data_IF_750733363448
#
_entry.id   IF_750733363448
#
_cell.length_a   1.000
_cell.length_b   1.000
_cell.length_c   1.000
_cell.angle_alpha   90.00
_cell.angle_beta   90.00
_cell.angle_gamma   90.00
#
_symmetry.space_group_name_H-M   'P 1'
#
loop_
_entity.id
_entity.type
_entity.pdbx_description
1 polymer ?
#
# COMPACT_ATOMS: atom_id res chain seq x y z
N UNK A 1 -18.16 -10.94 -8.02
CA UNK A 1 -17.71 -12.01 -9.09
C UNK A 1 -16.04 -12.34 -9.00
N UNK A 2 -15.46 -13.47 -9.40
CA UNK A 2 -13.83 -13.72 -9.20
C UNK A 2 -13.40 -13.07 -10.73
N UNK A 3 -12.36 -12.26 -9.99
CA UNK A 3 -11.94 -11.78 -11.20
C UNK A 3 -10.64 -11.63 -11.22
N UNK A 4 -9.39 -11.98 -11.78
CA UNK A 4 -8.09 -11.94 -12.38
C UNK A 4 -7.84 -10.59 -12.61
N UNK A 5 -7.35 -9.55 -11.89
CA UNK A 5 -6.99 -8.46 -12.11
C UNK A 5 -5.69 -8.28 -13.36
N UNK A 6 -5.07 -9.18 -13.42
CA UNK A 6 -3.68 -9.47 -14.33
C UNK A 6 -4.29 -10.14 -15.82
N UNK A 7 -5.29 -9.94 -15.74
CA UNK A 7 -6.27 -10.41 -17.08
C UNK A 7 -7.09 -8.80 -17.42
N UNK A 8 -6.56 -8.25 -18.50
CA UNK A 8 -7.14 -7.11 -18.94
C UNK A 8 -8.63 -7.22 -19.31
N UNK A 9 -8.57 -8.97 -19.89
CA UNK A 9 -10.20 -9.12 -20.26
C UNK A 9 -11.01 -9.22 -19.31
N UNK A 10 -10.33 -9.96 -18.42
CA UNK A 10 -11.53 -10.09 -16.92
C UNK A 10 -12.00 -9.20 -16.53
N UNK A 11 -10.65 -7.56 -15.97
CA UNK A 11 -10.81 -6.26 -15.65
C UNK A 11 -12.04 -5.53 -16.50
N UNK A 12 -12.22 -5.77 -17.51
CA UNK A 12 -13.47 -5.25 -18.62
C UNK A 12 -14.42 -5.89 -18.64
N UNK A 13 -14.34 -7.11 -18.25
CA UNK A 13 -16.15 -8.10 -18.34
C UNK A 13 -16.55 -7.33 -17.11
N UNK A 14 -15.67 -7.06 -15.80
CA UNK A 14 -16.24 -6.53 -14.30
C UNK A 14 -16.82 -5.51 -14.81
N UNK A 15 -16.06 -4.41 -15.56
CA UNK A 15 -16.24 -3.16 -15.98
C UNK A 15 -18.04 -3.29 -16.67
N UNK A 16 -17.68 -4.15 -17.28
CA UNK A 16 -19.09 -3.91 -18.31
C UNK A 16 -19.99 -4.23 -17.49
N UNK A 17 -20.47 -5.61 -16.51
CA UNK A 17 -20.79 -5.95 -15.55
C UNK A 17 -21.51 -5.00 -14.48
N UNK A 18 -20.43 -4.47 -14.16
CA UNK A 18 -20.87 -3.21 -13.12
C UNK A 18 -21.42 -1.60 -13.91
N UNK A 19 -20.84 -1.13 -15.42
CA UNK A 19 -22.12 -0.71 -16.05
C UNK A 19 -23.91 -1.19 -15.91
N UNK A 20 -23.96 -3.00 -16.29
CA UNK A 20 -25.02 -3.26 -16.68
C UNK A 20 -25.99 -3.42 -15.27
N UNK A 21 -25.38 -3.10 -14.11
CA UNK A 21 -26.24 -2.78 -12.66
C UNK A 21 -26.74 -1.22 -12.98
N UNK A 22 -26.08 -0.86 -13.10
CA UNK A 22 -25.73 0.65 -12.55
C UNK A 22 -25.91 1.67 -13.69
N UNK A 23 -26.18 1.43 -14.62
CA UNK A 23 -25.90 2.38 -16.12
C UNK A 23 -24.39 2.84 -15.72
N UNK A 24 -23.55 3.29 -15.23
CA UNK A 24 -22.76 4.20 -15.21
C UNK A 24 -21.50 3.72 -13.59
N UNK A 25 -20.32 3.75 -13.82
CA UNK A 25 -19.29 3.67 -12.56
C UNK A 25 -19.01 4.94 -11.89
N UNK A 26 -19.58 5.58 -11.06
CA UNK A 26 -18.90 7.02 -10.14
C UNK A 26 -17.62 6.69 -9.29
N UNK A 27 -17.22 5.20 -8.62
CA UNK A 27 -16.01 5.31 -8.50
C UNK A 27 -15.56 3.75 -8.78
N UNK A 28 -14.13 3.72 -8.86
CA UNK A 28 -13.40 2.23 -9.04
C UNK A 28 -12.49 2.44 -7.92
N UNK A 29 -12.30 1.07 -7.64
CA UNK A 29 -11.04 1.44 -5.99
C UNK A 29 -10.27 0.16 -6.62
N UNK A 30 -8.99 0.41 -7.47
CA UNK A 30 -8.19 -0.63 -7.41
C UNK A 30 -7.42 -0.84 -5.70
N UNK A 31 -7.74 -2.00 -5.42
CA UNK A 31 -7.19 -2.08 -3.82
C UNK A 31 -6.19 -3.62 -3.84
N UNK A 32 -6.39 -4.63 -4.86
CA UNK A 32 -5.58 -5.80 -4.45
C UNK A 32 -3.91 -5.33 -4.64
N UNK A 33 -3.23 -6.37 -4.04
CA UNK A 33 -2.29 -6.32 -3.72
C UNK A 33 -1.88 -7.68 -3.03
N UNK A 34 -0.77 -8.00 -3.67
CA UNK A 34 0.32 -9.18 -3.00
C UNK A 34 2.16 -8.40 -2.56
N UNK A 35 2.52 -9.76 -1.69
CA UNK A 35 3.89 -9.62 -1.22
C UNK A 35 4.77 -10.44 -1.15
N UNK A 36 5.83 -10.34 -0.90
CA UNK A 36 7.01 -11.60 -0.46
C UNK A 36 7.95 -10.78 0.45
N UNK A 37 8.45 -11.39 1.25
CA UNK A 37 9.21 -11.04 2.43
C UNK A 37 10.28 -12.09 1.94
N UNK A 38 11.98 -11.97 1.67
CA UNK A 38 13.09 -12.03 1.56
C UNK A 38 13.89 -11.88 1.04
N UNK A 39 15.54 -12.22 1.00
CA UNK A 39 16.03 -10.79 0.21
C UNK A 39 15.72 -11.11 -1.40
N UNK A 40 16.28 -10.33 -2.15
CA UNK A 40 16.21 -10.16 -3.21
C UNK A 40 16.17 -11.23 -3.94
N UNK A 41 17.85 -12.45 -3.86
CA UNK A 41 17.86 -13.17 -4.37
C UNK A 41 17.95 -14.56 -4.02
N UNK A 42 16.98 -14.51 -2.59
CA UNK A 42 16.41 -15.57 -2.00
C UNK A 42 14.75 -16.30 -2.53
N UNK A 43 14.57 -14.79 -2.84
CA UNK A 43 12.76 -15.08 -3.24
C UNK A 43 12.80 -15.36 -5.16
N UNK A 44 11.84 -16.32 -5.37
CA UNK A 44 11.90 -16.28 -6.84
C UNK A 44 11.41 -15.60 -7.43
N UNK A 45 12.36 -15.85 -9.07
CA UNK A 45 12.07 -14.62 -10.04
C UNK A 45 10.42 -13.99 -10.18
N UNK A 46 9.68 -15.47 -10.19
CA UNK A 46 8.48 -15.61 -10.43
C UNK A 46 7.24 -15.23 -9.23
N UNK A 47 7.96 -15.09 -8.11
CA UNK A 47 7.28 -14.48 -7.06
C UNK A 47 7.22 -12.85 -7.19
N UNK A 48 8.39 -12.10 -8.04
CA UNK A 48 8.97 -11.29 -8.22
C UNK A 48 8.26 -10.21 -9.33
N UNK A 49 7.66 -11.17 -10.67
CA UNK A 49 7.29 -10.72 -11.27
C UNK A 49 5.28 -11.05 -10.82
N UNK A 50 4.79 -12.22 -10.64
CA UNK A 50 3.43 -12.01 -10.06
C UNK A 50 3.30 -10.91 -9.40
N UNK A 51 3.99 -10.38 -8.10
CA UNK A 51 4.18 -9.14 -7.36
C UNK A 51 3.85 -7.28 -8.22
N UNK A 52 4.41 -7.61 -9.26
CA UNK A 52 4.21 -6.59 -10.63
C UNK A 52 3.33 -6.98 -11.34
N UNK A 53 2.82 -7.81 -11.40
CA UNK A 53 1.80 -8.36 -12.79
C UNK A 53 0.35 -7.61 -11.68
N UNK A 54 0.44 -8.26 -10.55
CA UNK A 54 -0.91 -7.52 -9.57
C UNK A 54 -0.90 -6.39 -8.87
N UNK A 55 0.09 -6.07 -8.36
CA UNK A 55 0.51 -4.58 -7.56
C UNK A 55 0.17 -3.22 -8.70
N UNK A 56 0.74 -3.80 -9.96
CA UNK A 56 0.86 -2.38 -11.44
C UNK A 56 0.62 -2.77 -12.14
N UNK A 57 0.49 -3.95 -12.61
CA UNK A 57 -0.21 -4.07 -14.20
C UNK A 57 -1.87 -4.42 -14.03
N UNK A 58 -2.39 -4.70 -12.80
CA UNK A 58 -3.90 -5.15 -12.48
C UNK A 58 -4.39 -3.48 -12.03
N UNK A 59 -3.92 -2.74 -11.48
CA UNK A 59 -4.46 -1.20 -11.25
C UNK A 59 -4.13 -0.63 -12.90
N UNK A 60 -3.22 -0.70 -13.45
CA UNK A 60 -3.09 -0.39 -14.94
C UNK A 60 -4.46 -0.71 -16.24
N UNK A 61 -4.87 -2.35 -15.55
CA UNK A 61 -5.93 -2.60 -16.42
C UNK A 61 -7.06 -1.90 -16.01
N UNK A 62 -7.15 -2.06 -14.39
CA UNK A 62 -8.29 -1.02 -13.52
C UNK A 62 -8.55 -0.12 -13.98
N UNK A 63 -7.48 0.80 -14.90
CA UNK A 63 -8.14 1.99 -15.01
C UNK A 63 -8.68 2.44 -16.70
N UNK A 64 -7.17 1.33 -17.42
CA UNK A 64 -7.41 1.30 -18.51
C UNK A 64 -9.43 0.91 -18.87
N UNK A 65 -9.72 0.00 -18.51
CA UNK A 65 -11.05 -0.07 -18.10
C UNK A 65 -12.21 0.54 -17.91
N UNK A 66 -11.82 1.50 -17.08
CA UNK A 66 -12.71 2.53 -16.20
C UNK A 66 -12.40 4.21 -16.60
N UNK A 67 -11.15 4.48 -17.15
CA UNK A 67 -10.87 6.22 -17.66
C UNK A 67 -11.66 6.41 -18.74
N UNK A 68 -12.13 5.59 -19.98
CA UNK A 68 -13.02 5.71 -21.12
C UNK A 68 -14.47 5.71 -20.53
N UNK A 69 -14.93 4.97 -19.63
CA UNK A 69 -15.99 5.22 -18.82
C UNK A 69 -16.06 6.75 -18.31
N UNK A 70 -15.52 7.19 -17.56
CA UNK A 70 -14.85 8.56 -16.89
C UNK A 70 -15.20 9.63 -17.69
N UNK A 71 -14.54 9.73 -18.61
CA UNK A 71 -14.60 10.23 -19.78
C UNK A 71 -15.47 10.77 -20.63
N UNK A 72 -16.54 9.24 -20.74
CA UNK A 72 -17.44 9.40 -21.66
C UNK A 72 -19.18 10.06 -20.49
N UNK A 73 -19.08 9.80 -19.73
CA UNK A 73 -19.84 10.67 -18.45
C UNK A 73 -19.36 11.67 -17.93
N UNK A 74 -18.59 12.02 -17.84
CA UNK A 74 -17.98 13.29 -17.88
C UNK A 74 -17.48 13.35 -15.79
N UNK A 75 -17.24 12.50 -15.72
CA UNK A 75 -17.23 12.65 -14.10
C UNK A 75 -16.65 10.76 -13.53
N UNK A 76 -15.84 11.48 -12.26
CA UNK A 76 -15.69 9.57 -11.75
C UNK A 76 -14.13 9.89 -10.97
N UNK A 77 -14.38 8.89 -10.18
CA UNK A 77 -13.18 8.89 -9.19
C UNK A 77 -12.43 7.55 -8.83
N UNK A 78 -11.14 7.65 -9.69
CA UNK A 78 -10.38 6.02 -9.36
C UNK A 78 -9.38 6.51 -8.42
N UNK A 79 -9.51 5.18 -7.20
CA UNK A 79 -8.72 5.00 -6.33
C UNK A 79 -7.74 3.77 -6.48
N UNK A 80 -6.60 4.79 -6.29
CA UNK A 80 -5.36 3.61 -6.08
C UNK A 80 -5.05 3.00 -4.34
N UNK A 81 -5.34 2.02 -4.39
CA UNK A 81 -4.62 1.61 -2.94
C UNK A 81 -2.74 1.76 -3.42
N UNK A 82 -2.45 2.70 -2.40
CA UNK A 82 -0.76 2.12 -2.80
C UNK A 82 -0.31 1.80 -1.39
N UNK A 83 0.65 2.15 -0.64
CA UNK A 83 1.09 2.12 0.74
C UNK A 83 2.29 3.09 1.05
N UNK A 84 2.59 3.11 2.49
CA UNK A 84 4.17 3.37 3.04
C UNK A 84 4.88 3.63 2.01
N UNK A 85 5.39 2.10 1.78
CA UNK A 85 6.08 1.55 0.98
C UNK A 85 6.19 2.29 -0.59
N UNK A 86 5.45 2.61 -1.23
CA UNK A 86 4.94 3.84 -2.02
C UNK A 86 6.21 5.26 -1.87
N UNK A 87 6.67 5.58 -0.50
CA UNK A 87 7.52 6.84 -0.29
C UNK A 87 8.72 5.83 0.28
N UNK A 88 8.89 4.97 1.27
CA UNK A 88 10.05 4.59 1.96
C UNK A 88 10.09 3.19 1.58
N UNK A 89 11.04 2.92 0.78
CA UNK A 89 11.66 1.46 0.32
C UNK A 89 11.28 0.23 1.75
N UNK A 90 11.10 -0.74 1.03
CA UNK A 90 10.81 -1.84 3.00
C UNK A 90 11.95 -3.14 2.21
N UNK A 91 12.88 -2.84 2.85
CA UNK A 91 14.40 -4.04 3.08
C UNK A 91 13.09 -5.34 3.21
N UNK A 92 13.51 -6.12 1.97
CA UNK A 92 13.71 -7.91 2.15
C UNK A 92 11.74 -7.65 1.70
N UNK A 93 11.48 -6.66 1.11
CA UNK A 93 10.21 -6.26 0.12
C UNK A 93 10.56 -5.65 -0.99
N UNK A 94 11.36 -6.03 -2.12
CA UNK A 94 11.54 -5.65 -3.08
C UNK A 94 11.00 -4.87 -4.18
N UNK A 95 10.24 -6.29 -4.80
CA UNK A 95 9.27 -6.00 -5.83
C UNK A 95 7.91 -5.48 -5.21
N UNK A 96 7.40 -5.52 -4.03
CA UNK A 96 6.53 -4.74 -3.14
C UNK A 96 6.81 -3.36 -3.20
N UNK A 97 8.09 -2.95 -2.83
CA UNK A 97 8.33 -1.91 -3.30
C UNK A 97 8.36 -1.60 -4.45
N UNK A 98 8.99 -2.07 -4.84
CA UNK A 98 9.03 -1.23 -6.29
C UNK A 98 7.81 -0.94 -7.21
N UNK A 99 6.85 -2.09 -6.57
CA UNK A 99 5.40 -1.82 -7.78
C UNK A 99 4.69 -0.36 -6.88
N UNK A 100 4.64 -0.42 -5.85
CA UNK A 100 4.15 1.22 -5.21
C UNK A 100 4.61 2.30 -5.23
N UNK A 101 5.85 2.17 -5.70
CA UNK A 101 6.78 3.93 -6.32
C UNK A 101 6.24 3.55 -7.49
N UNK A 102 6.11 2.46 -8.38
CA UNK A 102 5.49 2.83 -9.77
C UNK A 102 4.50 2.87 -9.95
N UNK A 103 3.23 2.39 -8.85
CA UNK A 103 1.66 2.90 -8.63
C UNK A 103 2.29 4.74 -8.92
N UNK A 104 2.53 5.39 -7.77
CA UNK A 104 2.50 6.43 -7.53
C UNK A 104 3.03 7.45 -9.16
N UNK A 105 4.06 6.96 -9.69
CA UNK A 105 4.43 7.50 -11.28
C UNK A 105 3.26 7.32 -12.18
N UNK A 106 2.61 5.89 -11.86
CA UNK A 106 1.56 6.12 -12.86
C UNK A 106 0.57 6.94 -12.71
N UNK A 107 -0.21 6.77 -11.14
CA UNK A 107 -0.89 8.01 -10.85
C UNK A 107 -0.67 9.44 -11.46
N UNK A 108 0.34 9.99 -10.90
CA UNK A 108 1.10 11.31 -11.42
C UNK A 108 0.64 11.36 -13.08
N UNK A 109 1.13 10.44 -13.93
CA UNK A 109 0.87 10.57 -15.60
C UNK A 109 -0.77 10.89 -15.76
N UNK A 110 -1.07 9.72 -15.09
CA UNK A 110 -3.05 9.21 -15.23
C UNK A 110 -3.32 10.85 -14.83
N UNK A 111 -3.17 11.36 -13.93
CA UNK A 111 -3.47 12.57 -13.12
C UNK A 111 -3.43 13.83 -14.51
N UNK A 112 -2.14 14.07 -15.07
CA UNK A 112 -1.91 15.22 -15.79
C UNK A 112 -2.67 14.73 -17.35
N UNK A 113 -2.74 13.72 -17.62
CA UNK A 113 -3.28 13.01 -18.59
C UNK A 113 -5.02 13.40 -18.53
N UNK A 114 -5.25 13.33 -17.38
CA UNK A 114 -7.06 14.25 -16.94
C UNK A 114 -6.57 15.40 -16.71
N UNK A 115 -6.07 16.39 -17.09
CA UNK A 115 -5.56 17.93 -16.55
C UNK A 115 -7.14 18.34 -17.98
N UNK A 116 -7.78 19.14 -17.75
CA UNK A 116 -8.89 19.60 -18.09
C UNK A 116 -10.42 18.66 -17.78
N UNK A 117 -10.39 17.50 -17.20
CA UNK A 117 -11.34 16.94 -16.72
C UNK A 117 -12.13 17.01 -15.58
N UNK A 118 -12.49 17.87 -15.02
CA UNK A 118 -12.91 18.80 -13.58
C UNK A 118 -13.45 17.94 -12.35
N UNK A 119 -14.26 16.90 -13.05
CA UNK A 119 -15.11 16.27 -12.24
C UNK A 119 -14.31 14.64 -12.25
N UNK A 120 -13.34 14.09 -13.02
CA UNK A 120 -12.22 13.05 -13.05
C UNK A 120 -11.55 13.29 -12.01
N UNK A 121 -11.43 12.30 -11.33
CA UNK A 121 -10.33 12.17 -10.03
C UNK A 121 -9.36 11.22 -10.16
N UNK A 122 -8.05 10.93 -9.70
CA UNK A 122 -7.47 9.73 -9.91
C UNK A 122 -7.04 9.75 -8.29
N UNK A 123 -7.26 9.56 -7.08
CA UNK A 123 -7.30 9.33 -5.50
C UNK A 123 -6.23 8.22 -5.44
N UNK A 124 -4.85 8.64 -4.10
CA UNK A 124 -4.30 7.60 -3.90
C UNK A 124 -4.31 7.48 -2.33
N UNK A 125 -3.92 6.36 -1.97
CA UNK A 125 -4.58 6.38 -0.06
C UNK A 125 -2.89 5.24 -0.04
N UNK A 126 -2.35 6.10 0.86
CA UNK A 126 -1.16 5.50 1.74
C UNK A 126 -1.48 5.64 2.89
N UNK A 127 -1.72 4.02 3.01
CA UNK A 127 -1.42 3.40 4.47
C UNK A 127 -0.54 3.09 5.19
N UNK A 128 -0.22 2.99 6.36
CA UNK A 128 0.95 2.51 7.07
C UNK A 128 0.72 1.03 7.20
N UNK A 129 0.93 0.57 8.50
CA UNK A 129 1.10 -1.19 8.63
C UNK A 129 -0.89 -1.08 9.26
N UNK A 130 -1.66 -1.81 8.29
CA UNK A 130 -3.18 -1.81 9.26
C UNK A 130 -3.24 -3.36 9.59
N UNK A 131 -3.80 -3.23 10.83
CA UNK A 131 -4.07 -4.85 11.18
C UNK A 131 -5.33 -6.05 10.27
N UNK A 132 -5.20 -6.24 9.32
CA UNK A 132 -5.31 -7.37 8.15
C UNK A 132 -5.04 -8.50 8.24
N UNK A 133 -5.46 -9.74 7.84
CA UNK A 133 -5.22 -11.07 7.73
C UNK A 133 -3.68 -10.79 6.56
N UNK A 134 -3.92 -9.56 5.99
CA UNK A 134 -2.90 -9.91 4.59
C UNK A 134 -1.45 -10.33 5.13
N UNK A 135 -0.59 -9.52 5.90
CA UNK A 135 0.76 -10.20 5.98
C UNK A 135 1.00 -11.28 6.50
N UNK A 136 -0.34 -12.23 6.82
CA UNK A 136 -0.12 -13.82 7.08
C UNK A 136 -0.41 -14.12 5.76
N UNK A 137 -0.88 -13.57 4.65
CA UNK A 137 -1.28 -14.07 3.20
C UNK A 137 -0.07 -13.85 2.37
N UNK A 138 0.82 -13.07 2.56
CA UNK A 138 2.40 -12.75 1.80
C UNK A 138 2.90 -13.70 1.79
N UNK A 139 3.51 -14.14 0.82
CA UNK A 139 4.92 -14.89 0.78
C UNK A 139 6.02 -14.72 1.40
N UNK A 140 6.51 -15.69 2.21
CA UNK A 140 7.49 -15.58 3.10
C UNK A 140 8.83 -16.52 2.38
N UNK A 141 9.87 -16.16 2.15
CA UNK A 141 10.89 -16.41 1.64
C UNK A 141 12.18 -16.66 2.97
N UNK A 142 11.49 -15.30 4.03
CA UNK A 142 13.24 -14.94 4.77
C UNK A 142 13.33 -16.34 6.13
N UNK A 143 12.37 -17.17 6.05
CA UNK A 143 12.66 -18.38 6.66
C UNK A 143 12.75 -17.98 8.75
N UNK A 144 11.41 -16.96 8.52
CA UNK A 144 11.13 -16.41 9.56
C UNK A 144 9.77 -16.14 9.50
N UNK A 145 8.65 -16.13 11.01
CA UNK A 145 7.43 -15.51 10.78
C UNK A 145 7.78 -14.32 10.42
N UNK A 146 6.82 -13.40 9.87
CA UNK A 146 6.66 -12.22 9.80
C UNK A 146 5.51 -11.34 10.60
N UNK A 147 5.73 -10.51 10.97
CA UNK A 147 4.42 -9.64 11.49
C UNK A 147 4.50 -8.23 11.16
N UNK A 148 3.68 -7.43 11.65
CA UNK A 148 3.39 -5.79 11.55
C UNK A 148 4.25 -4.89 12.29
N UNK A 149 5.47 -4.34 12.21
CA UNK A 149 5.91 -3.66 13.09
C UNK A 149 5.10 -2.65 13.63
N UNK A 150 4.84 -2.39 15.18
CA UNK A 150 4.11 -0.88 15.59
C UNK A 150 4.70 0.09 15.05
N UNK A 151 3.84 1.08 15.05
CA UNK A 151 2.23 1.00 15.35
C UNK A 151 1.53 0.76 14.49
N UNK A 152 0.81 -0.39 14.17
CA UNK A 152 -0.92 -1.16 13.63
C UNK A 152 -1.71 0.01 14.00
N UNK A 153 -2.78 0.12 12.49
CA UNK A 153 -3.74 0.92 12.40
C UNK A 153 -4.92 0.12 12.41
N UNK A 154 -6.38 0.40 12.70
CA UNK A 154 -7.82 -0.30 12.53
C UNK A 154 -7.93 -0.26 11.00
N UNK A 155 -8.32 -1.03 10.08
CA UNK A 155 -8.47 -1.49 8.85
C UNK A 155 -9.54 -0.41 8.26
N UNK A 156 -10.70 -0.20 9.59
CA UNK A 156 -11.72 1.01 9.06
C UNK A 156 -11.46 2.16 8.92
N UNK A 157 -9.89 2.58 9.27
CA UNK A 157 -9.44 3.96 8.86
C UNK A 157 -9.22 3.92 7.94
N UNK A 158 -8.97 3.06 6.83
CA UNK A 158 -8.69 2.99 5.39
C UNK A 158 -10.16 3.22 4.74
N UNK A 159 -10.66 2.46 5.48
CA UNK A 159 -12.04 2.14 4.87
C UNK A 159 -12.91 3.57 4.58
N UNK A 160 -12.69 4.70 6.07
CA UNK A 160 -13.38 5.89 6.24
C UNK A 160 -12.66 6.42 4.96
N UNK A 161 -11.18 6.38 5.21
CA UNK A 161 -10.29 6.95 4.15
C UNK A 161 -10.73 7.05 2.56
N UNK A 162 -10.96 6.00 1.80
CA UNK A 162 -11.86 5.46 0.94
C UNK A 162 -13.20 6.19 0.71
N UNK A 163 -13.85 5.93 1.39
CA UNK A 163 -15.77 6.44 1.39
C UNK A 163 -15.70 8.18 1.70
N UNK A 164 -14.43 8.42 2.39
CA UNK A 164 -14.20 10.34 2.12
C UNK A 164 -13.68 10.48 0.81
N UNK A 165 -12.92 9.60 0.34
CA UNK A 165 -12.64 10.46 -1.24
C UNK A 165 -13.29 9.76 -1.93
N UNK A 166 -14.39 8.83 -2.04
CA UNK A 166 -15.49 8.70 -3.23
C UNK A 166 -16.63 9.63 -2.91
N UNK A 167 -16.69 10.89 -1.45
CA UNK A 167 -17.39 11.65 -2.02
C UNK A 167 -16.89 12.72 -1.71
N UNK A 168 -15.43 13.25 -1.42
CA UNK A 168 -14.67 13.97 -1.75
C UNK A 168 -13.13 13.94 -2.10
N UNK A 169 -13.46 14.16 -3.21
CA UNK A 169 -12.13 13.66 -4.17
C UNK A 169 -10.48 14.55 -3.69
N UNK A 170 -9.48 13.91 -3.60
CA UNK A 170 -8.40 14.46 -3.20
C UNK A 170 -7.25 13.86 -4.02
N UNK A 171 -6.26 14.36 -4.56
CA UNK A 171 -4.83 13.57 -4.82
C UNK A 171 -4.50 12.70 -4.08
N UNK A 172 -4.37 12.80 -2.93
CA UNK A 172 -3.71 11.94 -1.81
C UNK A 172 -4.19 12.06 -0.39
N UNK A 173 -4.18 10.77 -0.47
CA UNK A 173 -4.61 10.63 1.27
C UNK A 173 -3.96 10.13 2.32
N UNK A 174 -3.49 10.07 3.37
CA UNK A 174 -2.17 9.01 4.30
C UNK A 174 -3.35 8.57 5.45
N UNK A 175 -2.68 7.17 5.87
CA UNK A 175 -3.66 6.55 7.12
C UNK A 175 -2.53 5.74 7.99
N UNK A 176 -2.44 6.91 8.68
CA UNK A 176 -1.72 6.67 9.99
C UNK A 176 -0.10 7.67 9.60
N UNK A 177 0.16 8.13 10.79
CA UNK A 177 0.90 9.59 10.99
C UNK A 177 2.70 8.59 10.81
N UNK A 178 2.72 7.59 10.41
CA UNK A 178 3.93 7.05 10.36
C UNK A 178 4.17 7.26 8.56
N UNK A 179 3.14 7.22 8.02
CA UNK A 179 3.55 7.24 6.63
C UNK A 179 3.82 8.17 6.28
N UNK A 180 3.28 10.07 6.59
CA UNK A 180 4.07 11.09 6.69
C UNK A 180 5.31 11.14 7.12
N UNK A 181 5.49 10.60 8.08
CA UNK A 181 7.27 10.95 9.00
C UNK A 181 8.34 10.04 8.01
N UNK A 182 7.99 8.98 7.86
CA UNK A 182 8.66 8.13 6.49
C UNK A 182 8.40 9.05 5.39
N UNK A 183 7.94 9.91 4.74
CA UNK A 183 8.13 10.02 3.67
C UNK A 183 8.79 11.34 3.64
N UNK A 184 8.63 11.95 4.88
CA UNK A 184 9.43 13.22 5.31
C UNK A 184 11.11 12.82 5.45
N UNK A 185 11.09 11.69 6.33
CA UNK A 185 12.66 11.19 6.84
C UNK A 185 13.06 10.97 5.48
N UNK A 186 12.77 10.26 4.39
CA UNK A 186 12.99 9.20 3.40
C UNK A 186 13.37 10.48 2.54
N UNK A 187 12.67 11.53 2.41
CA UNK A 187 13.03 12.57 1.34
C UNK A 187 14.08 13.38 1.81
N UNK A 188 14.60 13.72 3.31
CA UNK A 188 15.39 14.70 4.02
C UNK A 188 17.11 13.55 4.21
N UNK A 189 16.59 12.12 4.26
CA UNK A 189 17.73 11.49 4.64
C UNK A 189 17.37 10.39 4.17
N UNK A 190 17.42 9.74 2.99
CA UNK A 190 16.88 8.68 2.59
C UNK A 190 17.88 7.54 2.44
N UNK A 191 19.44 7.33 2.28
CA UNK A 191 20.25 6.21 3.36
C UNK A 191 19.97 5.76 4.80
N UNK A 192 19.96 7.15 5.36
CA UNK A 192 19.74 6.66 7.12
C UNK A 192 18.42 6.29 7.33
N UNK A 193 17.59 6.65 6.62
CA UNK A 193 15.82 6.04 6.82
C UNK A 193 15.98 4.71 6.69
N UNK A 194 16.62 4.25 5.35
CA UNK A 194 16.68 3.01 4.71
C UNK A 194 17.43 1.90 5.92
N UNK A 195 18.42 2.79 6.28
CA UNK A 195 19.48 1.69 6.97
C UNK A 195 18.98 1.20 8.45
N UNK A 196 17.84 2.51 8.76
CA UNK A 196 17.22 2.31 10.52
C UNK A 196 15.86 1.14 9.68
N UNK A 197 15.45 1.01 8.98
CA UNK A 197 14.65 0.44 9.13
C UNK A 197 14.84 -0.87 8.55
N UNK A 198 15.96 -0.99 7.97
CA UNK A 198 16.75 -2.47 7.77
C UNK A 198 17.18 -2.99 9.10
N UNK A 199 17.76 -2.47 10.27
CA UNK A 199 18.11 -2.36 11.03
C UNK A 199 16.61 -2.97 12.51
N UNK A 200 15.46 -2.56 12.07
CA UNK A 200 14.70 -2.81 12.36
C UNK A 200 13.73 -4.11 12.55
N UNK A 201 13.76 -4.15 10.70
CA UNK A 201 13.24 -5.57 9.96
C UNK A 201 14.61 -6.84 10.46
N UNK A 202 15.66 -6.74 10.37
CA UNK A 202 16.81 -7.75 10.80
C UNK A 202 16.80 -7.84 12.09
N UNK A 203 16.50 -7.15 13.22
CA UNK A 203 16.59 -7.09 14.73
C UNK A 203 14.90 -8.27 14.75
N UNK A 204 13.58 -7.42 13.91
CA UNK A 204 12.84 -8.82 14.09
C UNK A 204 12.86 -10.06 14.29
N UNK A 205 12.86 -10.17 12.61
CA UNK A 205 13.30 -11.50 11.88
C UNK A 205 14.20 -12.24 12.98
N UNK A 206 15.19 -11.96 13.26
CA UNK A 206 16.04 -12.92 14.47
C UNK A 206 15.27 -13.22 15.54
N UNK A 207 14.36 -12.47 15.76
CA UNK A 207 14.07 -12.97 17.15
C UNK A 207 12.44 -13.90 16.83
N UNK A 208 11.83 -13.81 15.67
CA UNK A 208 10.89 -14.78 14.93
C UNK A 208 10.94 -16.09 14.98
N UNK A 209 9.96 -16.62 15.16
CA UNK A 209 10.02 -18.33 15.28
C UNK A 209 10.45 -18.54 13.67
N UNK A 210 11.24 -19.48 13.56
CA UNK A 210 11.66 -20.23 12.15
C UNK A 210 10.32 -20.98 11.62
N UNK A 211 10.31 -20.46 10.16
CA UNK A 211 8.76 -21.17 9.28
C UNK A 211 9.52 -21.65 8.04
N UNK A 212 8.81 -22.47 7.42
CA UNK A 212 8.93 -22.80 6.12
C UNK A 212 9.06 -22.30 4.77
N UNK A 213 9.35 -22.00 4.10
CA UNK A 213 9.53 -21.32 2.89
C UNK A 213 8.05 -21.33 1.94
N UNK A 214 7.57 -20.38 1.73
CA UNK A 214 5.71 -20.28 1.09
C UNK A 214 5.93 -19.31 0.35
N UNK A 215 4.92 -19.09 -1.05
CA UNK A 215 4.40 -18.74 -2.10
C UNK A 215 3.26 -17.75 -1.71
N UNK A 216 2.50 -18.39 0.02
CA UNK A 216 1.34 -17.51 0.16
C UNK A 216 0.52 -17.06 -0.83
N UNK A 217 -0.29 -16.75 -1.02
CA UNK A 217 -1.12 -16.08 -1.55
C UNK A 217 -1.07 -15.49 -3.53
N UNK A 218 0.36 -15.59 -3.81
CA UNK A 218 0.54 -15.00 -5.28
C UNK A 218 -0.05 -15.86 -6.01
N UNK A 219 -0.02 -16.96 -6.30
CA UNK A 219 -0.63 -18.03 -7.29
C UNK A 219 -1.92 -18.73 -7.13
N UNK A 220 -2.50 -18.39 -6.21
CA UNK A 220 -3.37 -18.43 -5.21
C UNK A 220 -4.37 -18.19 -4.49
N UNK A 221 -5.23 -18.56 -3.86
CA UNK A 221 -6.16 -18.19 -2.86
C UNK A 221 -5.05 -18.58 -1.43
N UNK A 222 -5.11 -17.35 -0.55
CA UNK A 222 -4.44 -17.63 0.73
C UNK A 222 -5.15 -18.99 1.72
N UNK A 223 -4.54 -19.66 1.96
CA UNK A 223 -4.41 -20.74 3.18
C UNK A 223 -5.20 -20.05 4.42
N UNK A 224 -4.76 -18.98 5.13
CA UNK A 224 -5.60 -18.42 5.71
C UNK A 224 -6.92 -17.39 5.51
N UNK A 225 -8.20 -17.85 6.23
CA UNK A 225 -9.27 -16.89 5.60
C UNK A 225 -9.22 -15.76 5.99
N UNK A 226 -9.61 -14.56 4.67
CA UNK A 226 -9.69 -13.33 4.72
C UNK A 226 -10.64 -12.63 6.27
N UNK A 227 -10.17 -11.45 6.27
CA UNK A 227 -11.42 -10.94 7.55
C UNK A 227 -11.07 -9.63 7.27
N UNK A 228 -11.76 -8.61 7.95
CA UNK A 228 -11.66 -7.10 8.37
C UNK A 228 -10.05 -6.60 9.56
N UNK A 229 -10.20 -8.04 10.54
CA UNK A 229 -9.02 -7.61 11.53
C UNK A 229 -8.23 -8.95 11.21
N UNK A 230 -7.16 -8.49 10.93
CA UNK A 230 -5.79 -9.61 11.47
C UNK A 230 -5.25 -10.08 12.96
N UNK A 231 -5.72 -9.70 13.99
CA UNK A 231 -5.36 -9.76 15.56
C UNK A 231 -3.94 -9.38 15.63
N UNK A 232 -3.69 -7.95 14.89
CA UNK A 232 -2.36 -7.49 15.06
C UNK A 232 -2.31 -6.48 15.76
N UNK A 233 -3.44 -6.01 16.48
CA UNK A 233 -3.84 -5.01 17.53
C UNK A 233 -3.82 -4.95 18.75
N UNK A 234 -2.63 -5.36 19.72
CA UNK A 234 -2.68 -5.65 21.26
C UNK A 234 -2.38 -4.41 21.85
N UNK A 235 -2.83 -4.46 23.12
CA UNK A 235 -2.89 -3.45 24.31
C UNK A 235 -1.78 -2.54 24.02
N UNK A 236 -0.81 -3.60 24.10
CA UNK A 236 0.49 -3.45 24.63
C UNK A 236 1.40 -2.53 23.20
N UNK A 237 1.09 -2.83 22.10
CA UNK A 237 1.22 -2.32 20.74
C UNK A 237 0.54 -0.77 20.69
N UNK A 238 -0.44 -0.58 21.52
CA UNK A 238 -0.88 0.95 21.18
C UNK A 238 -0.10 1.66 22.09
N UNK A 239 0.36 1.24 23.34
CA UNK A 239 1.12 1.74 24.34
C UNK A 239 2.68 1.90 23.85
N UNK A 240 3.14 1.01 22.91
CA UNK A 240 4.24 1.31 21.97
C UNK A 240 4.21 2.44 20.72
N UNK A 241 2.71 2.15 19.96
CA UNK A 241 2.77 2.98 18.82
C UNK A 241 2.38 4.92 19.76
N UNK A 242 2.07 4.66 20.74
CA UNK A 242 2.17 6.22 21.54
C UNK A 242 3.01 6.64 21.54
N UNK A 243 4.28 5.87 22.37
CA UNK A 243 5.42 6.39 22.71
C UNK A 243 6.17 6.58 21.64
N UNK A 244 6.63 5.76 20.67
CA UNK A 244 7.04 6.02 19.49
C UNK A 244 6.65 6.93 18.42
N UNK A 245 5.51 7.73 18.82
CA UNK A 245 4.87 8.88 18.48
C UNK A 245 5.10 10.34 18.75
N UNK A 246 5.28 9.75 20.20
CA UNK A 246 6.00 10.68 21.73
C UNK A 246 7.32 11.30 20.99
N UNK A 247 8.30 10.34 20.77
CA UNK A 247 9.91 10.07 20.89
C UNK A 247 9.93 10.87 19.37
N UNK A 248 9.31 10.36 18.59
CA UNK A 248 8.88 11.22 16.67
C UNK A 248 8.71 12.83 16.73
N UNK A 249 7.78 13.02 17.45
CA UNK A 249 7.69 14.71 18.18
C UNK A 249 8.61 15.26 18.98
N UNK A 250 9.39 14.53 19.70
CA UNK A 250 10.42 15.33 20.46
C UNK A 250 11.66 15.45 19.47
N UNK A 251 12.05 14.25 18.42
CA UNK A 251 13.00 14.57 17.79
C UNK A 251 12.71 15.39 16.60
N UNK A 252 11.70 15.62 16.09
CA UNK A 252 11.38 16.94 15.72
C UNK A 252 11.35 17.93 15.99
N UNK A 253 10.76 18.26 17.53
CA UNK A 253 11.11 19.67 17.94
C UNK A 253 12.70 19.95 18.09
N UNK A 254 13.30 19.24 18.50
CA UNK A 254 15.38 19.23 19.11
C UNK A 254 15.52 19.38 17.51
N UNK A 255 14.89 19.17 16.20
CA UNK A 255 15.68 19.54 15.14
C UNK A 255 15.72 21.00 14.45
N UNK A 256 14.30 21.28 15.23
CA UNK A 256 13.73 22.35 14.54
C UNK A 256 14.20 23.24 15.52
N UNK A 257 14.68 23.09 16.89
CA UNK A 257 15.68 24.21 17.71
C UNK A 257 16.93 24.21 17.44
N UNK A 258 17.23 23.32 17.09
CA UNK A 258 18.74 23.16 16.25
C UNK A 258 19.28 23.63 15.05
N UNK A 259 17.76 23.78 14.30
CA UNK A 259 18.51 24.84 13.25
C UNK A 259 17.84 26.22 13.67
N UNK A 260 16.89 26.32 14.43
CA UNK A 260 16.94 27.92 15.04
C UNK A 260 17.98 28.06 15.84
N UNK A 261 18.43 27.70 16.19
CA UNK A 261 20.05 28.35 17.41
C UNK A 261 21.02 28.61 16.07
N UNK A 262 21.14 28.30 14.88
CA UNK A 262 22.17 28.57 14.10
C UNK A 262 21.80 29.39 13.19
N UNK A 263 20.92 30.49 12.96
CA UNK A 263 20.19 31.83 12.60
C UNK A 263 20.87 32.74 13.45
#
# INVERSE_FOLDING_TARGET
MPTDVTDAAAVAALRDRALALGGRIDVWFANEGVGAVGRFHEVPMEAHEQIIKTNLIGHMNSAHAVVPVFLRQGRGTFINMISLGGFAAMPFASAYSASKFALRGFSEVLNAELVGQPNIHVCDVYPAFIDTPGIGHAANYAGRKVTAPPPVFDSRKVADAVVRLAKRPRRTTTVGWVTNAARIGHFLAPDFTIGLVKRIVERSLSHATPIEPTSGNLFGPPAIAGGIDGGLRSPSQRRQGAMAAGIALAAGAGLLLLLRSRR
#
